data_IF_202082880083
#
_entry.id   IF_202082880083
#
_cell.length_a   1.000
_cell.length_b   1.000
_cell.length_c   1.000
_cell.angle_alpha   90.00
_cell.angle_beta   90.00
_cell.angle_gamma   90.00
#
_symmetry.space_group_name_H-M   'P 1'
#
loop_
_entity.id
_entity.type
_entity.pdbx_description
1 polymer ?
#
# COMPACT_ATOMS: atom_id res chain seq x y z
N UNK A 1 -2.81 -2.21 18.91
CA UNK A 1 -1.98 -2.92 18.29
C UNK A 1 -0.35 -3.10 18.57
N UNK A 2 -0.23 -4.20 18.74
CA UNK A 2 1.39 -4.62 19.39
C UNK A 2 1.92 -4.42 18.37
N UNK A 3 2.98 -3.44 17.87
CA UNK A 3 3.92 -3.46 16.74
C UNK A 3 5.32 -3.98 16.74
N UNK A 4 5.68 -5.05 16.06
CA UNK A 4 6.81 -5.82 15.80
C UNK A 4 7.93 -4.92 14.88
N UNK A 5 8.66 -4.21 14.84
CA UNK A 5 9.83 -3.80 13.81
C UNK A 5 11.48 -4.46 14.44
N UNK A 6 11.03 -6.10 13.57
CA UNK A 6 12.79 -6.52 14.02
C UNK A 6 13.54 -6.11 12.27
N UNK A 7 14.12 -5.35 13.03
CA UNK A 7 15.46 -4.42 11.89
C UNK A 7 16.75 -4.64 13.13
N UNK A 8 16.97 -5.38 13.72
CA UNK A 8 18.13 -5.81 15.18
C UNK A 8 18.31 -7.26 14.99
N UNK A 9 18.81 -7.60 14.42
CA UNK A 9 19.01 -9.87 14.59
C UNK A 9 19.12 -9.94 16.15
N UNK A 10 18.88 -8.78 17.29
CA UNK A 10 19.12 -9.66 18.38
C UNK A 10 17.74 -9.12 19.56
N UNK A 11 16.74 -8.44 18.65
CA UNK A 11 15.47 -8.28 19.14
C UNK A 11 14.30 -9.08 18.69
N UNK A 12 14.20 -9.99 18.25
CA UNK A 12 12.72 -10.75 17.39
C UNK A 12 12.35 -11.16 19.00
N UNK A 13 11.23 -9.86 19.05
CA UNK A 13 10.10 -10.87 19.70
C UNK A 13 9.13 -11.38 18.52
N UNK A 14 9.84 -12.42 18.29
CA UNK A 14 9.23 -13.52 17.19
C UNK A 14 7.55 -14.11 18.03
N UNK A 15 6.68 -12.82 18.41
CA UNK A 15 5.25 -12.88 18.37
C UNK A 15 4.50 -13.07 17.34
N UNK A 16 4.16 -13.95 16.85
CA UNK A 16 3.29 -14.47 16.08
C UNK A 16 2.24 -13.92 15.74
N UNK A 17 2.53 -12.72 14.76
CA UNK A 17 0.85 -12.44 13.92
C UNK A 17 -0.01 -12.94 14.26
N UNK A 18 -0.21 -13.75 13.83
CA UNK A 18 -1.38 -14.64 13.37
C UNK A 18 -0.47 -16.37 13.12
N UNK A 19 -1.50 -17.51 13.84
CA UNK A 19 -1.60 -18.78 13.85
C UNK A 19 -2.35 -18.72 12.49
N UNK A 20 -1.14 -19.86 11.95
CA UNK A 20 -1.74 -20.73 10.57
C UNK A 20 -3.35 -21.24 10.60
N UNK A 21 -3.80 -21.89 11.56
CA UNK A 21 -5.17 -22.32 11.78
C UNK A 21 -5.77 -21.28 12.04
N UNK A 22 -5.84 -20.11 12.77
CA UNK A 22 -6.29 -18.61 12.62
C UNK A 22 -6.70 -17.72 11.92
N UNK A 23 -5.55 -18.22 10.80
CA UNK A 23 -5.71 -17.20 9.52
C UNK A 23 -6.64 -18.04 8.28
N UNK A 24 -6.45 -19.36 8.49
CA UNK A 24 -7.42 -19.87 7.48
C UNK A 24 -8.76 -20.56 7.83
N UNK A 25 -8.87 -20.06 9.01
CA UNK A 25 -10.27 -20.08 9.43
C UNK A 25 -10.66 -18.58 8.70
N UNK A 26 -10.28 -17.15 8.82
CA UNK A 26 -10.44 -16.19 8.23
C UNK A 26 -10.77 -16.09 7.01
N UNK A 27 -9.59 -16.47 6.25
CA UNK A 27 -9.45 -15.85 4.82
C UNK A 27 -9.94 -16.66 4.11
N UNK A 28 -11.07 -16.16 3.22
CA UNK A 28 -11.55 -16.69 1.97
C UNK A 28 -10.37 -17.03 0.67
N UNK A 29 -10.12 -15.81 0.52
CA UNK A 29 -9.26 -15.78 -0.77
C UNK A 29 -8.04 -14.82 -0.54
N UNK A 30 -7.31 -14.33 -2.01
CA UNK A 30 -6.04 -13.79 -2.03
C UNK A 30 -6.07 -12.69 -3.24
N UNK A 31 -6.36 -11.99 -3.46
CA UNK A 31 -5.99 -10.96 -4.48
C UNK A 31 -4.66 -10.81 -4.49
N UNK A 32 -3.88 -10.60 -5.66
CA UNK A 32 -2.85 -10.87 -6.08
C UNK A 32 -2.65 -9.73 -7.51
N UNK A 33 -1.86 -8.45 -7.46
CA UNK A 33 -1.30 -7.89 -8.15
C UNK A 33 0.26 -7.29 -8.47
N UNK A 34 0.45 -6.46 -9.82
CA UNK A 34 1.96 -6.56 -9.66
C UNK A 34 1.64 -5.08 -10.68
N UNK A 35 2.84 -4.46 -9.63
CA UNK A 35 3.57 -3.11 -10.22
C UNK A 35 4.76 -2.81 -10.70
N UNK A 36 4.82 -2.65 -12.16
CA UNK A 36 6.04 -1.94 -12.20
C UNK A 36 6.39 -0.60 -12.45
N UNK A 37 7.37 0.37 -11.64
CA UNK A 37 7.77 1.78 -11.78
C UNK A 37 8.57 2.42 -11.75
N UNK A 38 8.80 3.38 -12.66
CA UNK A 38 9.98 4.14 -12.99
C UNK A 38 9.84 5.17 -12.27
N UNK A 39 11.47 6.29 -12.01
CA UNK A 39 11.67 7.44 -11.66
C UNK A 39 10.18 8.80 -11.58
N UNK A 40 10.04 9.10 -10.63
CA UNK A 40 8.67 9.63 -10.75
C UNK A 40 7.23 9.02 -9.68
N UNK A 41 7.29 7.86 -10.15
CA UNK A 41 6.19 7.05 -9.62
C UNK A 41 5.88 7.00 -8.01
N UNK A 42 4.74 7.14 -7.62
CA UNK A 42 4.23 7.10 -6.40
C UNK A 42 2.76 6.46 -6.14
N UNK A 43 2.21 5.74 -4.66
CA UNK A 43 0.89 5.47 -4.60
C UNK A 43 1.08 6.83 -3.70
N UNK A 44 -0.04 7.42 -4.07
CA UNK A 44 -0.86 9.02 -2.73
C UNK A 44 -1.12 7.77 -1.82
N UNK A 45 -2.03 8.50 -0.65
CA UNK A 45 -2.52 8.11 0.59
C UNK A 45 -3.54 7.30 0.24
N UNK A 46 -3.82 6.12 1.09
CA UNK A 46 -4.75 5.01 0.69
C UNK A 46 -5.05 4.10 2.35
N UNK A 47 -6.32 3.58 1.59
CA UNK A 47 -6.52 2.03 2.24
C UNK A 47 -6.56 0.86 1.28
N UNK A 48 -6.66 -0.35 0.84
CA UNK A 48 -7.11 -1.24 0.41
C UNK A 48 -8.60 -1.65 0.88
N UNK A 49 -9.43 -1.39 -0.18
CA UNK A 49 -10.55 -2.04 0.08
C UNK A 49 -11.26 -3.06 -0.86
N UNK A 50 -12.52 -3.45 -0.81
CA UNK A 50 -13.47 -4.51 -2.17
C UNK A 50 -13.87 -3.08 -2.92
N UNK A 51 -13.39 -2.80 -3.79
CA UNK A 51 -14.14 -1.42 -4.66
C UNK A 51 -15.39 -1.54 -5.42
N UNK A 52 -16.09 -3.19 -5.33
CA UNK A 52 -16.68 -2.90 -5.77
C UNK A 52 -18.02 -3.04 -5.05
N UNK A 53 -17.78 -3.16 -3.63
CA UNK A 53 -18.42 -3.37 -2.44
C UNK A 53 -18.96 -1.57 -2.28
N UNK A 54 -17.88 -0.94 -2.40
CA UNK A 54 -17.77 0.77 -2.11
C UNK A 54 -18.76 1.57 -3.43
N UNK A 55 -18.26 0.65 -4.54
CA UNK A 55 -19.64 1.12 -5.92
C UNK A 55 -21.38 0.79 -5.23
N UNK A 56 -21.24 -0.40 -4.94
CA UNK A 56 -22.33 -1.16 -5.00
C UNK A 56 -23.46 -1.27 -3.86
N UNK A 57 -23.02 -0.67 -2.81
CA UNK A 57 -23.27 -0.16 -1.31
C UNK A 57 -22.94 0.60 -0.44
N UNK A 58 -21.92 1.35 -1.04
CA UNK A 58 -21.59 2.72 -0.56
C UNK A 58 -20.91 2.31 0.99
N UNK A 59 -20.31 1.22 0.92
CA UNK A 59 -19.38 0.64 2.21
C UNK A 59 -18.13 0.71 1.92
N UNK A 60 -17.28 0.90 2.74
CA UNK A 60 -15.59 0.71 2.51
C UNK A 60 -15.54 -0.63 2.95
N UNK A 61 -14.47 -1.87 2.68
CA UNK A 61 -14.17 -2.84 3.37
C UNK A 61 -13.23 -3.30 3.17
N UNK A 62 -11.90 -2.69 4.00
CA UNK A 62 -10.70 -3.32 3.94
C UNK A 62 -10.19 -4.75 3.90
N UNK A 63 -9.01 -5.06 3.27
CA UNK A 63 -8.83 -6.72 3.47
C UNK A 63 -8.36 -6.72 4.90
N UNK A 64 -8.35 -8.36 5.59
CA UNK A 64 -7.70 -8.87 6.55
C UNK A 64 -6.64 -8.33 6.84
N UNK A 65 -5.70 -8.11 6.01
CA UNK A 65 -4.04 -8.23 5.75
C UNK A 65 -3.85 -8.05 4.19
N UNK A 66 -2.97 -6.96 4.21
CA UNK A 66 -2.49 -6.34 2.57
C UNK A 66 -1.06 -6.46 3.01
N UNK A 67 -0.11 -6.56 1.66
CA UNK A 67 1.42 -6.78 1.98
C UNK A 67 2.03 -6.61 0.16
N UNK A 68 3.26 -6.22 0.21
CA UNK A 68 4.02 -6.44 -0.61
C UNK A 68 5.07 -6.40 -1.03
N UNK A 69 5.84 -7.53 -1.67
CA UNK A 69 7.23 -8.04 -1.95
C UNK A 69 7.84 -7.42 -3.31
N UNK A 70 8.88 -6.71 -2.97
CA UNK A 70 9.76 -6.08 -3.67
C UNK A 70 10.77 -7.32 -4.51
N UNK A 71 10.78 -7.48 -6.10
CA UNK A 71 10.73 -8.31 -6.71
C UNK A 71 12.09 -8.09 -7.36
N UNK A 72 12.59 -7.10 -8.07
CA UNK A 72 13.11 -5.99 -8.59
C UNK A 72 14.52 -6.44 -7.31
N UNK A 73 15.91 -6.71 -8.10
CA UNK A 73 16.99 -6.39 -7.40
C UNK A 73 17.60 -5.42 -7.67
N UNK A 74 16.70 -4.54 -6.58
CA UNK A 74 17.57 -2.89 -6.61
C UNK A 74 17.55 -2.90 -5.33
N UNK A 75 18.75 -2.45 -4.44
CA UNK A 75 19.00 -1.52 -3.24
C UNK A 75 18.60 -0.42 -2.96
N UNK A 76 17.90 -0.43 -1.69
CA UNK A 76 17.97 1.19 -1.50
C UNK A 76 18.99 1.54 -0.47
N UNK A 77 19.79 2.47 -1.11
CA UNK A 77 21.35 2.42 0.16
C UNK A 77 21.11 4.19 0.01
N UNK A 78 20.57 3.98 1.28
CA UNK A 78 20.82 5.42 2.19
C UNK A 78 22.45 6.04 2.43
N UNK A 79 23.21 4.73 2.34
CA UNK A 79 24.43 5.08 2.46
C UNK A 79 25.30 6.12 1.36
N UNK A 80 25.61 6.91 2.24
CA UNK A 80 27.19 7.66 1.80
C UNK A 80 28.03 6.91 1.14
N UNK A 81 28.49 6.39 -0.38
CA UNK A 81 29.74 5.35 -0.58
C UNK A 81 30.63 6.31 0.31
N UNK A 82 31.04 5.28 1.20
CA UNK A 82 32.38 5.28 1.92
C UNK A 82 32.92 3.69 1.38
N UNK A 83 33.75 3.56 0.67
CA UNK A 83 34.90 2.76 0.14
C UNK A 83 34.64 1.01 0.98
N UNK A 84 34.37 0.60 -0.55
CA UNK A 84 35.22 -0.05 -1.01
C UNK A 84 34.64 -0.96 -2.43
N UNK A 85 35.20 -1.34 -3.11
CA UNK A 85 34.31 -1.89 -4.57
C UNK A 85 34.58 -3.71 -4.22
N UNK A 86 33.06 -3.71 -3.73
CA UNK A 86 32.27 -5.22 -3.54
C UNK A 86 31.55 -5.37 -5.14
N UNK A 87 32.53 -6.20 -5.68
CA UNK A 87 31.62 -6.40 -6.92
C UNK A 87 30.24 -7.50 -6.47
N UNK A 88 29.61 -7.23 -6.20
CA UNK A 88 27.53 -7.29 -6.18
C UNK A 88 27.21 -6.59 -5.69
N UNK A 89 27.22 -5.51 -7.33
CA UNK A 89 26.48 -3.86 -7.63
C UNK A 89 24.91 -4.37 -7.68
N UNK A 90 24.26 -4.56 -6.84
CA UNK A 90 22.95 -4.40 -6.33
C UNK A 90 22.71 -3.01 -6.81
N UNK A 91 21.69 -2.71 -7.88
CA UNK A 91 21.00 -1.24 -8.51
C UNK A 91 20.78 -0.45 -7.78
N UNK A 92 21.11 0.44 -7.47
CA UNK A 92 20.88 1.55 -6.66
C UNK A 92 19.05 2.37 -7.30
N UNK A 93 18.41 2.31 -5.91
CA UNK A 93 16.74 2.90 -6.11
C UNK A 93 16.99 4.09 -4.82
N UNK A 94 16.95 5.05 -5.03
CA UNK A 94 16.40 6.27 -4.13
C UNK A 94 14.75 6.59 -4.14
N UNK A 95 14.60 6.91 -2.93
CA UNK A 95 12.77 6.55 -2.73
C UNK A 95 11.66 5.56 -2.90
N UNK A 96 10.88 5.76 -2.84
CA UNK A 96 10.25 4.46 -3.50
C UNK A 96 10.02 3.74 -1.39
N UNK A 97 9.75 4.36 -0.73
CA UNK A 97 9.53 3.67 0.73
C UNK A 97 8.31 3.29 0.54
N UNK A 98 7.67 2.54 1.65
CA UNK A 98 6.38 1.91 2.04
C UNK A 98 6.08 2.67 3.28
N UNK A 99 5.31 3.40 2.90
CA UNK A 99 5.11 4.55 4.63
C UNK A 99 3.64 4.03 5.05
N UNK A 100 3.59 3.54 6.47
CA UNK A 100 2.11 3.50 6.91
C UNK A 100 1.70 4.02 8.15
N UNK A 101 0.67 4.28 8.42
CA UNK A 101 0.07 5.21 9.56
C UNK A 101 -0.60 4.24 10.75
N UNK A 102 0.11 4.00 11.71
CA UNK A 102 -0.53 3.04 12.83
C UNK A 102 -1.62 3.21 13.36
N UNK A 103 -2.71 4.29 13.36
CA UNK A 103 -3.74 5.00 14.09
C UNK A 103 -4.61 4.48 13.00
N UNK A 104 -4.27 3.87 11.93
CA UNK A 104 -6.29 3.21 11.27
C UNK A 104 -6.44 4.11 10.76
N UNK A 105 -8.15 4.04 10.91
CA UNK A 105 -9.48 4.01 10.11
C UNK A 105 -9.12 5.73 10.68
N UNK A 106 -8.87 5.98 12.02
CA UNK A 106 -9.14 6.63 12.75
C UNK A 106 -8.21 7.94 11.71
N UNK A 107 -7.06 8.14 11.44
CA UNK A 107 -6.30 8.93 10.71
C UNK A 107 -6.54 8.84 9.03
N UNK A 108 -7.14 7.74 8.21
CA UNK A 108 -7.79 7.82 7.21
C UNK A 108 -9.58 8.66 7.23
N UNK A 109 -10.04 8.67 8.24
CA UNK A 109 -11.50 9.51 8.91
C UNK A 109 -11.45 11.05 8.90
N UNK A 110 -10.00 11.33 8.98
CA UNK A 110 -9.40 12.67 9.36
C UNK A 110 -8.85 13.03 7.57
N UNK A 111 -8.16 11.84 6.84
CA UNK A 111 -7.65 12.57 5.59
C UNK A 111 -8.35 11.90 4.61
N UNK A 112 -8.79 10.90 4.47
CA UNK A 112 -9.95 10.69 3.29
C UNK A 112 -9.28 9.89 2.49
N UNK A 113 -9.74 9.42 1.10
CA UNK A 113 -9.14 8.35 0.27
C UNK A 113 -8.29 9.72 -0.60
N UNK A 114 -7.33 9.43 -0.86
CA UNK A 114 -6.13 10.01 -1.43
C UNK A 114 -5.76 11.68 -1.21
N UNK A 115 -5.95 11.91 0.27
CA UNK A 115 -5.51 13.06 1.11
C UNK A 115 -7.11 14.06 1.05
N UNK A 116 -8.50 13.77 0.34
CA UNK A 116 -8.79 14.81 -0.29
C UNK A 116 -10.00 15.48 0.92
N UNK A 117 -10.31 14.93 2.07
CA UNK A 117 -10.70 15.72 3.42
C UNK A 117 -9.42 16.33 3.76
N UNK A 118 -8.14 16.07 3.93
CA UNK A 118 -7.01 17.32 4.33
C UNK A 118 -6.63 18.31 3.76
N UNK A 119 -7.01 17.89 2.21
CA UNK A 119 -5.71 18.62 1.48
C UNK A 119 -4.74 18.42 0.49
N UNK A 120 -3.80 17.04 1.54
CA UNK A 120 -2.54 16.90 1.55
C UNK A 120 -2.28 15.45 1.20
N UNK A 121 -2.16 15.03 -0.37
CA UNK A 121 -2.51 13.96 -0.70
C UNK A 121 -1.21 12.05 -0.28
N UNK A 122 -0.68 12.94 0.55
CA UNK A 122 0.18 11.90 1.51
C UNK A 122 -0.06 11.93 2.46
N UNK A 123 -1.35 12.46 3.38
CA UNK A 123 -2.26 12.21 4.38
C UNK A 123 -1.44 12.85 6.41
N UNK A 124 -0.76 13.55 5.53
CA UNK A 124 0.71 14.12 6.54
C UNK A 124 1.48 13.61 6.97
N UNK A 125 1.86 12.74 6.36
CA UNK A 125 3.34 11.99 5.97
C UNK A 125 4.17 12.48 5.34
N UNK A 126 5.32 12.68 5.78
CA UNK A 126 6.80 13.95 6.04
C UNK A 126 8.19 12.47 5.48
N UNK A 127 8.74 12.78 4.80
CA UNK A 127 9.87 12.50 4.67
C UNK A 127 10.96 11.95 5.56
N UNK A 128 11.61 11.52 6.21
CA UNK A 128 12.47 11.48 7.55
C UNK A 128 13.43 12.20 6.99
N UNK A 129 14.04 13.32 8.24
CA UNK A 129 14.88 14.32 8.28
C UNK A 129 16.18 13.57 7.56
N UNK A 130 16.67 12.46 8.41
CA UNK A 130 17.64 11.42 8.66
C UNK A 130 17.61 10.14 7.23
N UNK A 131 18.70 9.83 6.78
CA UNK A 131 18.78 8.87 5.70
C UNK A 131 18.65 8.03 6.83
N UNK A 132 17.52 7.20 6.65
CA UNK A 132 17.43 5.91 7.46
C UNK A 132 17.87 4.92 7.01
N UNK A 133 18.77 4.01 7.41
CA UNK A 133 19.39 2.47 6.67
C UNK A 133 17.96 1.42 7.14
N UNK A 134 17.37 2.06 7.80
CA UNK A 134 16.25 1.23 8.24
C UNK A 134 15.30 1.52 8.19
N UNK A 135 14.03 0.50 8.91
CA UNK A 135 12.72 1.05 9.17
C UNK A 135 12.60 2.98 10.32
N UNK A 136 11.96 3.60 10.21
CA UNK A 136 11.54 4.59 10.89
C UNK A 136 10.68 5.25 11.37
N UNK A 137 10.55 4.75 12.38
CA UNK A 137 9.09 5.11 13.27
C UNK A 137 9.14 6.34 13.87
N UNK A 138 8.29 7.27 13.24
CA UNK A 138 7.63 8.69 13.83
C UNK A 138 6.75 8.59 15.41
N UNK A 139 7.51 8.60 16.31
CA UNK A 139 6.76 8.62 17.78
C UNK A 139 5.25 9.52 17.45
N UNK A 140 5.16 10.92 17.12
CA UNK A 140 4.53 11.59 17.14
C UNK A 140 3.41 11.47 16.45
N UNK A 141 3.61 11.26 15.23
CA UNK A 141 2.38 11.45 14.09
C UNK A 141 2.12 9.81 14.03
N UNK A 142 2.83 8.77 14.33
CA UNK A 142 2.46 7.01 13.88
C UNK A 142 2.97 6.46 12.60
N UNK A 143 3.47 7.70 11.96
CA UNK A 143 3.94 7.12 10.65
C UNK A 143 5.25 6.44 10.49
N UNK A 144 5.20 4.92 10.34
CA UNK A 144 6.02 4.00 10.05
C UNK A 144 6.79 3.97 7.88
N UNK A 145 7.99 4.33 8.16
CA UNK A 145 8.51 4.45 6.89
C UNK A 145 9.91 3.11 6.74
N UNK A 146 9.69 2.64 5.22
CA UNK A 146 10.03 0.94 5.58
C UNK A 146 10.74 0.97 3.82
N UNK A 147 11.92 1.08 3.89
CA UNK A 147 12.94 0.98 2.56
C UNK A 147 12.64 -0.12 1.86
N UNK A 148 12.65 -0.19 0.74
CA UNK A 148 12.36 -1.54 0.24
C UNK A 148 13.81 -2.62 0.22
N UNK A 149 13.67 -3.67 -0.10
CA UNK A 149 14.59 -4.48 -0.54
C UNK A 149 14.34 -5.72 -0.98
N UNK A 150 14.94 -5.86 -2.30
CA UNK A 150 14.64 -7.16 -3.21
C UNK A 150 14.42 -8.18 -2.10
N UNK A 151 13.53 -9.19 -2.31
CA UNK A 151 13.20 -10.11 -1.52
C UNK A 151 12.42 -10.24 -0.13
N UNK A 152 12.37 -8.41 0.29
CA UNK A 152 11.51 -7.91 1.44
C UNK A 152 10.15 -8.39 1.17
N UNK A 153 9.54 -8.71 2.09
CA UNK A 153 7.87 -8.97 2.07
C UNK A 153 7.86 -7.89 3.36
N UNK A 154 6.26 -6.99 3.38
CA UNK A 154 5.90 -5.95 4.25
C UNK A 154 4.47 -6.26 4.44
N UNK A 155 3.99 -6.91 5.22
CA UNK A 155 2.49 -7.31 5.79
C UNK A 155 1.65 -6.19 6.71
N UNK A 156 0.98 -5.78 6.52
CA UNK A 156 0.09 -5.28 7.65
C UNK A 156 -1.11 -5.36 7.66
N UNK A 157 -1.57 -5.05 8.91
CA UNK A 157 -3.58 -5.18 8.74
C UNK A 157 -4.04 -4.06 7.96
N UNK A 158 -5.08 -4.79 7.18
CA UNK A 158 -5.51 -3.69 5.59
C UNK A 158 -6.40 -2.99 5.87
N UNK A 159 -6.62 -2.03 7.40
CA UNK A 159 -7.22 -1.23 8.15
C UNK A 159 -6.08 -0.10 7.72
N UNK A 160 -4.81 -0.38 8.08
CA UNK A 160 -3.79 0.74 7.91
C UNK A 160 -3.61 1.34 6.64
N UNK A 161 -4.06 2.64 6.61
CA UNK A 161 -3.52 3.87 5.55
C UNK A 161 -1.92 3.91 5.23
N UNK A 162 -1.35 4.03 3.89
CA UNK A 162 -0.59 3.94 3.38
C UNK A 162 -0.58 4.73 2.06
N UNK A 163 0.70 4.45 1.75
CA UNK A 163 1.49 5.37 0.38
C UNK A 163 2.67 4.52 0.37
N UNK A 164 3.14 5.16 -1.15
CA UNK A 164 4.56 4.58 -1.34
C UNK A 164 5.37 6.04 -1.53
N UNK A 165 6.26 6.36 -1.40
CA UNK A 165 6.97 7.66 -1.40
C UNK A 165 6.88 7.86 -2.80
N UNK A 166 7.73 8.88 -3.74
CA UNK A 166 7.96 8.93 -4.77
C UNK A 166 9.63 8.59 -4.96
N UNK A 167 9.32 7.45 -5.79
CA UNK A 167 10.86 7.17 -6.69
C UNK A 167 11.67 8.06 -7.22
N UNK A 168 12.57 8.83 -6.38
CA UNK A 168 13.20 9.80 -6.59
C UNK A 168 14.41 9.47 -8.07
N UNK A 169 14.97 8.24 -7.91
CA UNK A 169 16.05 7.71 -8.62
C UNK A 169 16.35 6.24 -8.86
N UNK A 170 16.49 5.55 -9.74
CA UNK A 170 16.88 3.90 -10.11
C UNK A 170 18.50 4.44 -10.98
N UNK A 171 19.30 3.96 -10.41
CA UNK A 171 20.57 3.69 -11.13
C UNK A 171 20.38 3.84 -12.82
N UNK A 172 19.15 3.14 -13.32
CA UNK A 172 19.50 2.45 -14.59
C UNK A 172 18.25 3.03 -15.45
N UNK A 173 18.02 3.73 -16.35
CA UNK A 173 16.59 4.59 -16.58
C UNK A 173 15.74 2.88 -17.75
N UNK A 174 16.17 2.53 -17.85
CA UNK A 174 15.96 1.35 -18.32
C UNK A 174 14.99 0.27 -17.76
N UNK A 175 15.44 0.28 -15.95
CA UNK A 175 15.15 -0.14 -15.28
C UNK A 175 13.72 0.09 -14.33
N UNK A 176 13.25 -1.12 -14.06
CA UNK A 176 11.75 -0.69 -13.41
C UNK A 176 11.41 -1.39 -11.94
N UNK A 177 11.46 -1.10 -10.96
CA UNK A 177 11.29 -1.22 -9.90
C UNK A 177 10.01 -2.04 -10.27
N UNK A 178 9.55 -3.52 -9.27
CA UNK A 178 8.79 -4.66 -9.44
C UNK A 178 8.57 -5.12 -8.13
N UNK A 179 7.18 -4.52 -7.67
CA UNK A 179 6.48 -5.43 -6.47
C UNK A 179 5.21 -6.35 -7.07
N UNK A 180 5.23 -7.20 -6.24
CA UNK A 180 3.88 -7.72 -6.10
C UNK A 180 3.12 -7.77 -4.90
N UNK A 181 2.06 -7.43 -5.26
CA UNK A 181 1.18 -6.74 -3.57
C UNK A 181 0.27 -8.19 -3.63
N UNK A 182 -0.36 -8.50 -2.57
CA UNK A 182 -1.72 -9.21 -2.12
C UNK A 182 -2.50 -8.55 -1.14
N UNK A 183 -3.79 -8.95 -0.99
CA UNK A 183 -4.83 -8.31 -0.49
C UNK A 183 -5.67 -9.80 -0.25
N UNK A 184 -5.77 -9.98 1.24
CA UNK A 184 -6.23 -11.14 1.88
C UNK A 184 -7.78 -10.57 2.24
N UNK A 185 -8.80 -11.58 1.92
CA UNK A 185 -10.18 -11.10 1.96
C UNK A 185 -11.09 -12.11 2.94
N UNK A 186 -11.43 -11.95 3.79
CA UNK A 186 -12.04 -12.26 5.20
C UNK A 186 -13.57 -13.32 3.57
N UNK A 187 -13.92 -14.56 4.84
CA UNK A 187 -15.42 -14.52 4.30
C UNK A 187 -17.21 -14.15 4.25
N UNK A 188 -16.78 -12.92 4.73
CA UNK A 188 -17.43 -11.36 4.60
C UNK A 188 -17.65 -11.64 3.37
N UNK A 189 -16.90 -10.75 2.78
CA UNK A 189 -16.80 -10.35 1.40
C UNK A 189 -16.00 -11.22 0.13
N UNK A 190 -15.12 -12.70 0.67
CA UNK A 190 -14.22 -12.76 -0.38
C UNK A 190 -15.09 -13.47 -1.60
N UNK A 191 -16.53 -14.02 -1.66
CA UNK A 191 -17.15 -14.50 -2.25
C UNK A 191 -17.75 -13.96 -3.15
N UNK A 192 -18.14 -12.34 -2.85
CA UNK A 192 -18.21 -11.26 -4.06
C UNK A 192 -17.19 -10.74 -4.61
N UNK A 193 -15.80 -10.34 -3.91
CA UNK A 193 -14.72 -10.23 -4.39
C UNK A 193 -14.22 -11.39 -5.75
N UNK A 194 -14.11 -12.54 -5.32
CA UNK A 194 -14.32 -13.36 -6.21
C UNK A 194 -14.77 -12.98 -7.81
N UNK A 195 -16.13 -12.93 -7.38
CA UNK A 195 -16.87 -12.89 -8.61
C UNK A 195 -16.09 -11.82 -10.04
N UNK A 196 -15.89 -10.91 -9.49
CA UNK A 196 -15.07 -9.85 -10.16
C UNK A 196 -13.54 -9.20 -9.60
N UNK A 197 -12.54 -10.41 -9.56
CA UNK A 197 -11.45 -9.92 -9.07
C UNK A 197 -10.60 -8.34 -9.42
N UNK A 198 -9.85 -7.84 -8.38
CA UNK A 198 -9.47 -6.50 -8.75
C UNK A 198 -8.80 -6.62 -10.07
N UNK A 199 -8.80 -5.88 -11.17
CA UNK A 199 -8.01 -5.23 -11.91
C UNK A 199 -8.37 -6.42 -12.87
N UNK A 200 -9.14 -7.49 -12.62
CA UNK A 200 -9.78 -8.26 -14.10
C UNK A 200 -10.45 -7.77 -14.84
N UNK A 201 -11.02 -8.29 -15.85
CA UNK A 201 -10.89 -7.39 -17.16
C UNK A 201 -12.81 -7.54 -16.82
N UNK A 202 -13.53 -8.27 -15.93
CA UNK A 202 -14.66 -8.31 -15.78
C UNK A 202 -14.92 -7.35 -14.32
N UNK A 203 -14.13 -6.78 -13.41
CA UNK A 203 -13.87 -5.92 -12.73
C UNK A 203 -14.20 -4.61 -13.44
N UNK A 204 -13.03 -4.43 -14.29
CA UNK A 204 -12.71 -3.02 -14.93
C UNK A 204 -14.28 -2.86 -16.01
N UNK A 205 -14.60 -3.89 -16.14
CA UNK A 205 -16.09 -3.59 -17.27
C UNK A 205 -17.27 -2.84 -15.88
N UNK A 206 -16.84 -3.74 -14.81
CA UNK A 206 -17.86 -3.29 -13.37
C UNK A 206 -17.71 -1.84 -13.27
N UNK A 207 -16.61 -1.61 -12.59
CA UNK A 207 -16.23 -0.17 -12.89
C UNK A 207 -16.65 0.88 -13.29
N UNK A 208 -16.16 0.54 -15.06
CA UNK A 208 -16.75 1.90 -16.27
C UNK A 208 -17.68 2.00 -16.08
N UNK A 209 -18.73 1.08 -16.25
CA UNK A 209 -20.51 1.00 -15.94
C UNK A 209 -20.95 1.61 -14.63
N UNK A 210 -20.19 1.74 -13.56
CA UNK A 210 -20.82 2.34 -12.21
C UNK A 210 -20.09 4.02 -12.34
N UNK A 211 -18.78 4.40 -12.62
CA UNK A 211 -18.22 5.31 -13.16
C UNK A 211 -19.26 6.16 -14.28
N UNK A 212 -20.19 5.50 -15.29
CA UNK A 212 -20.24 6.15 -15.76
C UNK A 212 -22.26 7.02 -15.55
N UNK A 213 -22.57 5.67 -14.80
CA UNK A 213 -24.38 6.08 -14.61
C UNK A 213 -24.14 7.02 -13.01
N UNK A 214 -22.68 6.63 -12.23
CA UNK A 214 -22.89 7.94 -10.94
C UNK A 214 -22.39 9.49 -11.22
N UNK A 215 -21.51 9.26 -12.87
CA UNK A 215 -21.50 10.63 -13.71
C UNK A 215 -22.10 11.40 -14.29
N UNK A 216 -23.45 10.55 -14.56
CA UNK A 216 -24.36 10.75 -15.59
C UNK A 216 -25.13 12.40 -14.97
N UNK A 217 -25.05 13.15 -15.56
CA UNK A 217 -25.98 14.76 -14.93
C UNK A 217 -27.19 14.19 -14.44
N UNK A 218 -27.81 14.86 -13.24
CA UNK A 218 -28.89 14.39 -13.07
C UNK A 218 -29.53 15.40 -13.70
N UNK A 219 -30.39 15.11 -14.48
CA UNK A 219 -31.70 16.00 -15.54
C UNK A 219 -32.22 16.40 -14.60
N UNK A 220 -31.81 18.01 -14.63
CA UNK A 220 -33.01 19.24 -14.60
C UNK A 220 -33.92 19.16 -14.67
N UNK A 221 -35.22 18.43 -14.93
CA UNK A 221 -36.32 18.64 -14.26
C UNK A 221 -36.92 19.41 -13.19
N UNK A 222 -37.58 20.21 -13.40
CA UNK A 222 -38.27 20.75 -12.87
C UNK A 222 -38.40 22.60 -12.60
N UNK A 223 -38.80 23.87 -13.72
CA UNK A 223 -38.77 25.03 -13.69
C UNK A 223 -39.45 25.34 -15.10
N UNK A 224 -40.82 24.75 -14.95
CA UNK A 224 -42.08 25.68 -15.54
C UNK A 224 -43.40 25.65 -14.77
N UNK A 225 -43.16 27.23 -14.61
CA UNK A 225 -44.42 27.57 -14.65
C UNK A 225 -43.72 29.37 -14.31
#
# INVERSE_FOLDING_TARGET
GDFVTSSQQDQSTNKELYTKSGFLKQAHGVAVWALSSRPGASVQYHIDYAELLRYEYNVTVPPLWAGTIQCSALGNNTQIAHDTESENSTMKMVGGEFCVNLRGLEHYAENGYKGMISGDPMGGWKSPDTATSGVHVDSCNKWVTIPYTCNRGIVHNGDLPHLSAPIQHIDDDQLSRVIVGFNVFGHDVGARVAKAPEHSRQFRRQVKLYRTTLSAPKDNKGGSN
#
